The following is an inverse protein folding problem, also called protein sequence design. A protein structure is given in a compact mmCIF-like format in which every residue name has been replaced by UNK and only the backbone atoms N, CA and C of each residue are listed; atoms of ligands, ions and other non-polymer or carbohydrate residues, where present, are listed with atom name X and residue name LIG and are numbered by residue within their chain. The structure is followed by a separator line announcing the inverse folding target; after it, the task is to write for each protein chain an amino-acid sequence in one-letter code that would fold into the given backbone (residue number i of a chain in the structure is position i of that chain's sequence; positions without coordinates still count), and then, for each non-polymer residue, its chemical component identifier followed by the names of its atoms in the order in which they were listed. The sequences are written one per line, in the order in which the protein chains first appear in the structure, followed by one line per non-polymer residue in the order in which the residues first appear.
data_IF_224165447229
#
_entry.id   IF_224165447229
#
_cell.length_a   1.000
_cell.length_b   1.000
_cell.length_c   1.000
_cell.angle_alpha   90.00
_cell.angle_beta   90.00
_cell.angle_gamma   90.00
#
_symmetry.space_group_name_H-M   'P 1'
#
loop_
_entity.id
_entity.type
_entity.pdbx_description
1 polymer ?
#
# COMPACT_ATOMS: atom_id res chain seq x y z
N UNK A 1 19.93 55.51 -32.54
CA UNK A 1 20.04 54.95 -30.97
C UNK A 1 18.18 55.21 -30.59
N UNK A 2 17.82 53.92 -30.68
CA UNK A 2 17.13 53.23 -30.56
C UNK A 2 16.28 51.88 -31.55
N UNK A 3 16.83 50.66 -31.87
CA UNK A 3 17.29 49.82 -31.08
C UNK A 3 15.08 49.16 -30.46
N UNK A 4 15.66 47.55 -31.38
CA UNK A 4 14.39 47.18 -31.26
C UNK A 4 13.27 46.70 -31.31
N UNK A 5 12.77 46.37 -32.73
CA UNK A 5 11.52 45.50 -32.98
C UNK A 5 11.67 44.40 -31.87
N UNK A 6 10.28 44.10 -31.41
CA UNK A 6 10.14 42.36 -31.02
C UNK A 6 7.77 42.69 -31.13
N UNK A 7 7.87 41.78 -32.76
CA UNK A 7 6.52 41.46 -33.09
C UNK A 7 5.92 40.04 -31.86
N UNK A 8 5.05 40.83 -31.49
CA UNK A 8 4.25 39.22 -30.32
C UNK A 8 3.41 38.46 -31.82
N UNK A 9 3.93 37.48 -32.48
CA UNK A 9 3.06 36.58 -32.49
C UNK A 9 2.48 35.46 -32.08
N UNK A 10 1.20 35.45 -31.70
CA UNK A 10 0.49 34.42 -30.98
C UNK A 10 0.92 33.00 -31.77
N UNK A 11 1.47 32.45 -31.22
CA UNK A 11 1.97 30.98 -31.80
C UNK A 11 1.19 29.74 -30.94
N UNK A 12 0.51 28.69 -31.74
CA UNK A 12 -0.59 28.47 -31.64
C UNK A 12 -0.52 27.01 -30.85
N UNK A 13 -1.01 26.48 -30.79
CA UNK A 13 -1.48 25.73 -29.22
C UNK A 13 -0.58 24.71 -29.03
N UNK A 14 0.46 24.37 -28.71
CA UNK A 14 0.71 23.19 -27.89
C UNK A 14 0.09 21.88 -27.27
N UNK A 15 -0.88 21.40 -28.11
CA UNK A 15 -1.22 20.29 -27.37
C UNK A 15 -0.53 19.56 -26.32
N UNK A 16 -0.60 19.64 -25.31
CA UNK A 16 0.04 19.05 -23.79
C UNK A 16 -1.14 17.97 -24.16
N UNK A 17 -0.48 16.72 -24.71
CA UNK A 17 -1.27 15.37 -24.16
C UNK A 17 -1.50 15.15 -22.92
N UNK A 18 -2.25 15.64 -22.27
CA UNK A 18 -2.71 15.31 -20.73
C UNK A 18 -2.87 13.97 -20.24
N UNK A 19 -1.19 13.26 -20.36
CA UNK A 19 -1.58 12.41 -19.41
C UNK A 19 -1.71 12.88 -17.91
N UNK A 20 -3.27 12.82 -17.78
CA UNK A 20 -3.85 12.44 -16.50
C UNK A 20 -2.73 11.33 -15.95
N UNK A 21 -1.42 11.36 -15.87
CA UNK A 21 -1.33 10.77 -14.25
C UNK A 21 -2.26 10.54 -13.39
N UNK A 22 -2.95 10.33 -13.15
CA UNK A 22 -4.03 10.67 -12.54
C UNK A 22 -3.33 9.43 -11.59
N UNK A 23 -2.05 9.77 -10.63
CA UNK A 23 -1.98 8.98 -9.32
C UNK A 23 -3.39 9.07 -8.41
N UNK A 24 -3.51 7.88 -8.44
CA UNK A 24 -4.91 7.73 -7.52
C UNK A 24 -4.11 7.46 -5.99
N UNK A 25 -4.25 8.38 -5.28
CA UNK A 25 -3.40 8.31 -3.97
C UNK A 25 -4.43 7.16 -3.08
N UNK A 26 -4.51 6.15 -3.31
CA UNK A 26 -5.34 5.22 -2.71
C UNK A 26 -4.41 5.36 -0.79
N UNK A 27 -5.10 6.54 -0.29
CA UNK A 27 -4.82 6.63 0.95
C UNK A 27 -5.57 5.19 1.60
N UNK A 28 -5.27 4.78 2.93
CA UNK A 28 -5.73 3.64 3.47
C UNK A 28 -6.26 4.37 4.62
N UNK A 29 -7.49 4.10 5.29
CA UNK A 29 -8.29 4.78 5.95
C UNK A 29 -8.69 3.48 6.90
N UNK A 30 -7.81 3.35 8.30
CA UNK A 30 -8.11 1.90 9.31
C UNK A 30 -7.91 1.01 8.71
N UNK A 31 -6.52 0.72 9.88
CA UNK A 31 -5.81 -0.98 9.63
C UNK A 31 -6.46 -1.67 10.96
N UNK A 32 -6.89 -3.06 10.99
CA UNK A 32 -7.48 -3.75 11.67
C UNK A 32 -6.21 -5.01 12.24
N UNK A 33 -6.16 -5.62 13.58
CA UNK A 33 -5.35 -6.24 13.44
C UNK A 33 -6.11 -7.78 13.23
N UNK A 34 -5.52 -8.52 12.96
CA UNK A 34 -6.40 -10.27 12.99
C UNK A 34 -6.04 -10.20 14.45
N UNK A 35 -7.02 -11.64 14.58
CA UNK A 35 -7.14 -12.60 15.80
C UNK A 35 -5.74 -13.87 15.80
N UNK A 36 -5.69 -13.75 14.72
CA UNK A 36 -4.14 -14.51 14.36
C UNK A 36 -3.64 -13.91 14.83
N UNK A 37 -2.25 -12.74 14.74
CA UNK A 37 -1.61 -11.71 15.08
C UNK A 37 -1.67 -11.40 16.27
N UNK A 38 -2.64 -11.18 17.07
CA UNK A 38 -2.86 -10.36 17.96
C UNK A 38 -2.72 -12.01 19.16
N UNK A 39 -3.22 -12.90 18.82
CA UNK A 39 -2.37 -14.11 19.69
C UNK A 39 -1.33 -14.26 19.91
N UNK A 40 -0.32 -13.96 18.49
CA UNK A 40 0.72 -14.49 18.26
C UNK A 40 1.60 -13.09 19.26
N UNK A 41 1.37 -12.15 18.85
CA UNK A 41 1.75 -10.63 19.82
C UNK A 41 1.84 -11.34 21.93
N UNK A 42 0.37 -11.23 21.99
CA UNK A 42 0.25 -12.04 23.05
C UNK A 42 1.07 -13.31 23.72
N UNK A 43 1.62 -14.07 22.90
CA UNK A 43 2.07 -15.50 23.13
C UNK A 43 3.75 -14.87 23.20
N UNK A 44 3.93 -14.19 22.42
CA UNK A 44 5.24 -13.18 21.96
C UNK A 44 5.70 -12.47 22.98
N UNK A 45 5.23 -11.56 23.85
CA UNK A 45 5.45 -10.66 24.70
C UNK A 45 5.16 -11.19 26.62
N UNK A 46 3.86 -12.10 26.13
CA UNK A 46 3.41 -12.62 28.22
C UNK A 46 4.01 -14.23 27.99
N UNK A 47 4.32 -15.11 26.90
CA UNK A 47 4.21 -16.24 27.46
C UNK A 47 5.41 -16.94 26.62
N UNK A 48 6.11 -15.85 26.47
CA UNK A 48 7.75 -16.41 26.40
C UNK A 48 7.82 -17.14 25.03
N UNK A 49 6.92 -16.90 24.00
CA UNK A 49 7.16 -17.78 22.53
C UNK A 49 7.90 -17.08 21.59
N UNK A 50 8.03 -17.96 20.50
CA UNK A 50 9.06 -16.73 19.45
C UNK A 50 8.26 -16.08 18.59
N UNK A 51 8.43 -14.26 18.08
CA UNK A 51 7.74 -13.29 17.52
C UNK A 51 7.40 -14.17 16.64
N UNK A 52 6.04 -13.37 15.96
CA UNK A 52 5.81 -13.87 14.43
C UNK A 52 6.48 -13.55 13.53
N UNK A 53 6.24 -14.48 12.48
CA UNK A 53 7.49 -14.61 11.51
C UNK A 53 6.89 -13.00 10.62
N UNK A 54 7.65 -12.33 10.28
CA UNK A 54 7.22 -10.89 10.03
C UNK A 54 8.44 -10.43 10.15
N UNK A 55 9.30 -10.98 9.22
CA UNK A 55 10.40 -10.62 8.32
C UNK A 55 10.82 -10.10 6.97
N UNK A 56 9.26 -10.35 6.52
CA UNK A 56 8.76 -9.90 4.99
C UNK A 56 7.27 -9.44 5.27
N UNK A 57 6.78 -8.90 5.02
CA UNK A 57 5.26 -8.58 5.05
C UNK A 57 4.53 -8.09 3.74
N UNK A 58 3.69 -9.21 3.03
CA UNK A 58 3.43 -9.41 1.99
C UNK A 58 1.89 -8.97 1.70
N UNK A 59 2.07 -8.03 0.55
CA UNK A 59 0.65 -6.67 0.72
C UNK A 59 -0.07 -7.27 -0.55
N UNK A 60 -1.12 -7.52 0.24
CA UNK A 60 -2.11 -8.20 -0.82
C UNK A 60 -3.13 -7.19 -1.04
N UNK A 61 -4.40 -7.51 -2.37
CA UNK A 61 -5.39 -6.71 -2.57
C UNK A 61 -6.65 -7.76 -2.70
N UNK A 62 -7.71 -7.05 -1.86
CA UNK A 62 -9.04 -7.75 -1.91
C UNK A 62 -10.40 -7.53 -2.49
N UNK A 63 -10.70 -8.17 -2.72
CA UNK A 63 -12.00 -7.32 -3.65
C UNK A 63 -13.29 -7.17 -3.08
N UNK A 64 -13.03 -7.95 -1.53
CA UNK A 64 -14.41 -8.58 -0.42
C UNK A 64 -13.50 -7.95 0.72
N UNK A 65 -14.41 -7.62 1.88
CA UNK A 65 -13.45 -7.00 2.87
C UNK A 65 -13.02 -8.58 3.95
N UNK A 66 -12.25 -8.52 4.80
CA UNK A 66 -11.99 -9.58 5.14
C UNK A 66 -12.45 -9.16 7.13
N UNK A 67 -12.56 -10.42 7.81
CA UNK A 67 -12.63 -9.66 9.41
C UNK A 67 -11.84 -9.92 10.25
N UNK A 68 -11.13 -9.81 11.52
CA UNK A 68 -10.46 -10.37 12.50
C UNK A 68 -9.97 -11.72 12.57
N UNK A 69 -11.00 -12.16 12.36
CA UNK A 69 -10.69 -13.93 11.93
C UNK A 69 -10.45 -14.17 11.00
N UNK A 70 -10.02 -13.45 9.66
CA UNK A 70 -9.37 -13.66 8.77
C UNK A 70 -10.45 -13.58 7.39
N UNK A 71 -10.64 -14.09 6.10
CA UNK A 71 -11.32 -14.24 5.38
C UNK A 71 -11.00 -13.68 4.25
N UNK A 72 -12.30 -12.53 3.81
CA UNK A 72 -12.05 -11.64 2.63
C UNK A 72 -11.59 -12.45 1.11
N UNK A 73 -11.66 -11.86 0.40
CA UNK A 73 -11.73 -12.20 -1.28
C UNK A 73 -10.73 -11.57 -1.68
N UNK A 74 -9.39 -11.94 -1.82
CA UNK A 74 -8.19 -11.75 -2.51
C UNK A 74 -8.40 -11.77 -3.80
N UNK A 75 -7.76 -11.03 -4.30
CA UNK A 75 -7.50 -11.18 -5.61
C UNK A 75 -6.75 -12.60 -6.59
N UNK A 76 -7.06 -13.06 -7.51
CA UNK A 76 -6.34 -13.83 -8.36
C UNK A 76 -6.49 -14.27 -9.87
N UNK A 77 -5.53 -14.98 -10.17
CA UNK A 77 -5.35 -14.96 -11.40
C UNK A 77 -4.10 -13.35 -12.40
N UNK A 78 -4.68 -13.67 -13.57
CA UNK A 78 -4.48 -12.49 -14.38
C UNK A 78 -2.86 -11.84 -14.06
N UNK A 79 -1.96 -12.67 -13.73
CA UNK A 79 -0.31 -12.24 -13.13
C UNK A 79 -0.60 -11.33 -11.81
N UNK A 80 -1.31 -11.33 -11.10
CA UNK A 80 -1.71 -11.04 -9.47
C UNK A 80 -0.99 -12.10 -8.88
N UNK A 81 -0.02 -11.30 -7.56
CA UNK A 81 0.96 -11.86 -6.57
C UNK A 81 0.89 -10.20 -5.88
N UNK A 82 0.99 -11.05 -4.49
CA UNK A 82 1.20 -10.12 -3.15
C UNK A 82 2.73 -9.63 -3.83
N UNK A 83 2.86 -8.47 -3.22
CA UNK A 83 4.23 -7.72 -3.35
C UNK A 83 4.78 -7.80 -1.57
N UNK A 84 5.88 -8.28 -2.31
CA UNK A 84 6.84 -8.29 -0.88
C UNK A 84 7.28 -7.38 -0.24
N UNK A 85 7.64 -6.83 1.24
CA UNK A 85 8.14 -5.67 1.60
C UNK A 85 8.93 -6.26 2.85
N UNK A 86 10.16 -6.18 3.20
CA UNK A 86 11.06 -6.45 3.60
C UNK A 86 10.73 -5.24 4.97
N UNK A 87 10.59 -6.03 6.34
CA UNK A 87 10.54 -5.28 7.86
C UNK A 87 11.92 -4.59 7.95
N UNK A 88 12.14 -3.61 7.61
CA UNK A 88 13.31 -2.88 8.05
C UNK A 88 12.63 -1.03 8.20
N UNK A 89 13.59 -0.08 8.62
CA UNK A 89 13.57 1.02 8.85
C UNK A 89 13.56 2.22 7.51
N UNK A 90 13.58 1.27 6.25
CA UNK A 90 14.03 1.70 4.88
C UNK A 90 12.77 1.65 4.05
N UNK A 91 12.33 0.96 4.54
CA UNK A 91 10.99 0.27 4.14
C UNK A 91 9.62 0.53 4.48
N UNK A 92 9.70 0.73 6.30
CA UNK A 92 8.19 1.31 6.87
C UNK A 92 8.97 2.49 7.96
N UNK A 93 7.91 3.23 8.34
CA UNK A 93 8.07 4.42 8.48
C UNK A 93 8.07 4.30 10.36
N UNK A 94 8.93 4.87 10.67
CA UNK A 94 8.77 5.22 12.72
C UNK A 94 6.99 5.55 12.80
N UNK A 95 6.98 5.26 13.93
CA UNK A 95 5.16 6.37 14.36
C UNK A 95 5.74 7.51 14.89
N UNK A 96 6.99 8.13 14.55
CA UNK A 96 6.93 9.72 14.62
C UNK A 96 6.58 10.65 12.95
N UNK A 97 6.53 9.40 12.17
CA UNK A 97 5.99 10.44 10.85
C UNK A 97 6.30 9.39 9.63
N UNK A 98 5.31 9.93 8.52
CA UNK A 98 5.51 9.23 7.55
C UNK A 98 7.09 9.26 6.62
N UNK A 99 7.72 8.39 5.95
CA UNK A 99 8.85 8.42 5.39
C UNK A 99 10.11 8.53 6.60
N UNK A 100 10.22 8.56 7.61
CA UNK A 100 11.02 8.60 8.59
C UNK A 100 11.46 6.91 8.59
N UNK A 101 12.88 7.01 9.23
CA UNK A 101 14.07 5.84 8.82
C UNK A 101 15.08 5.25 10.23
N UNK A 102 14.20 5.97 11.27
CA UNK A 102 14.40 5.65 12.07
C UNK A 102 13.64 5.04 13.88
N UNK A 103 14.04 4.06 14.53
CA UNK A 103 13.15 3.54 15.76
C UNK A 103 12.08 4.13 15.74
N UNK A 104 11.05 3.56 16.12
CA UNK A 104 9.86 4.50 16.81
C UNK A 104 9.43 5.01 17.95
N UNK A 105 9.86 6.61 18.33
CA UNK A 105 9.34 6.96 19.23
C UNK A 105 8.47 7.70 19.00
N UNK A 106 7.57 7.86 18.24
CA UNK A 106 5.90 8.92 18.46
C UNK A 106 5.25 7.63 19.22
N UNK A 107 3.85 8.65 19.00
CA UNK A 107 3.24 8.09 20.30
C UNK A 107 1.17 7.79 19.41
N UNK A 108 1.73 7.86 17.61
CA UNK A 108 0.31 7.50 16.72
C UNK A 108 0.06 6.25 16.80
N UNK A 109 0.70 5.29 17.00
CA UNK A 109 0.36 4.11 16.85
C UNK A 109 0.94 3.82 14.97
N UNK A 110 0.95 4.61 14.08
CA UNK A 110 0.56 4.41 13.22
C UNK A 110 2.08 4.13 12.19
N UNK A 111 2.56 3.06 11.21
CA UNK A 111 3.37 3.10 10.82
C UNK A 111 2.85 3.43 9.12
N UNK A 112 3.80 3.08 8.30
CA UNK A 112 3.56 3.65 6.49
C UNK A 112 4.28 2.95 5.62
N UNK A 113 4.62 2.65 4.35
CA UNK A 113 5.34 1.98 3.77
C UNK A 113 6.19 3.32 3.16
N UNK A 114 7.60 3.10 3.63
CA UNK A 114 8.54 3.88 2.75
C UNK A 114 9.18 4.02 1.18
N UNK A 115 8.55 2.97 0.80
CA UNK A 115 8.96 2.74 -0.33
C UNK A 115 8.02 2.38 -1.36
N UNK A 116 7.91 2.63 -2.45
CA UNK A 116 6.31 2.37 -3.31
C UNK A 116 6.37 0.67 -3.83
N UNK A 117 5.24 0.56 -3.32
CA UNK A 117 4.73 -1.15 -3.28
C UNK A 117 4.22 -1.54 -4.87
N UNK A 118 4.79 -1.75 -5.86
CA UNK A 118 4.21 -1.76 -7.04
C UNK A 118 4.04 -2.96 -7.40
N UNK A 119 2.73 -3.64 -8.03
CA UNK A 119 2.18 -5.26 -8.35
C UNK A 119 2.84 -5.42 -9.71
N UNK A 120 2.78 -6.73 -9.70
CA UNK A 120 2.86 -6.75 -10.98
C UNK A 120 2.07 -6.29 -12.08
N UNK A 121 2.01 -5.94 -13.27
CA UNK A 121 1.18 -5.52 -14.57
C UNK A 121 0.27 -6.75 -14.46
N UNK A 122 -1.27 -6.29 -14.22
CA UNK A 122 -2.38 -7.08 -14.83
C UNK A 122 -2.38 -7.68 -15.75
N UNK A 123 -2.73 -8.89 -16.19
CA UNK A 123 -2.39 -9.53 -17.47
C UNK A 123 -4.36 -9.54 -17.89
N UNK A 124 -4.99 -9.25 -17.27
CA UNK A 124 -6.36 -9.02 -17.19
C UNK A 124 -6.99 -8.37 -16.33
N UNK A 125 -8.42 -8.50 -16.04
CA UNK A 125 -9.39 -7.69 -14.98
C UNK A 125 -9.02 -8.34 -13.49
N UNK A 126 -9.01 -7.39 -12.56
CA UNK A 126 -8.69 -7.71 -11.24
C UNK A 126 -10.04 -7.61 -10.18
N UNK A 127 -10.80 -6.94 -11.11
CA UNK A 127 -11.60 -6.46 -10.21
C UNK A 127 -12.12 -5.38 -9.87
N UNK A 128 -13.05 -5.00 -8.69
CA UNK A 128 -12.95 -3.60 -8.17
C UNK A 128 -11.93 -4.35 -6.85
N UNK A 129 -11.00 -3.93 -6.41
CA UNK A 129 -10.38 -3.64 -5.10
C UNK A 129 -10.72 -2.80 -4.40
N UNK A 130 -11.23 -3.19 -2.90
CA UNK A 130 -11.92 -2.43 -2.17
C UNK A 130 -10.87 -1.88 -1.28
N UNK A 131 -10.19 -3.60 -0.40
CA UNK A 131 -9.51 -3.58 0.63
C UNK A 131 -7.69 -3.94 0.78
N UNK A 132 -7.23 -3.43 1.10
CA UNK A 132 -5.61 -4.65 1.53
C UNK A 132 -5.32 -5.39 2.54
N UNK A 133 -4.61 -6.15 2.23
CA UNK A 133 -4.28 -6.68 3.59
C UNK A 133 -2.77 -7.25 3.62
N UNK A 134 -1.99 -7.40 4.45
CA UNK A 134 -0.51 -8.06 4.90
C UNK A 134 -0.87 -9.54 5.05
N UNK A 135 -0.01 -10.28 4.74
CA UNK A 135 0.26 -11.48 4.93
C UNK A 135 1.78 -11.88 5.53
N UNK A 136 1.74 -12.87 6.49
CA UNK A 136 3.24 -13.27 6.74
C UNK A 136 4.20 -14.80 5.54
N UNK A 137 3.25 -14.70 4.07
CA UNK A 137 3.63 -15.53 3.31
C UNK A 137 3.47 -14.81 1.84
N UNK A 138 3.75 -14.95 1.07
CA UNK A 138 3.72 -14.95 -0.23
C UNK A 138 2.72 -15.53 -1.42
N UNK A 139 2.21 -17.31 -0.64
CA UNK A 139 1.19 -17.83 -1.34
C UNK A 139 0.65 -18.59 0.19
N UNK A 140 -1.24 -18.79 0.68
CA UNK A 140 -1.47 -18.92 1.32
C UNK A 140 -0.63 -17.83 2.69
N UNK A 141 -0.40 -18.41 3.97
CA UNK A 141 -0.30 -17.75 4.78
C UNK A 141 -1.54 -16.87 6.04
N UNK A 142 -1.37 -16.12 6.82
CA UNK A 142 -2.03 -15.63 7.21
C UNK A 142 -1.92 -14.18 7.65
N UNK A 143 -3.32 -14.09 7.64
CA UNK A 143 -3.56 -12.50 7.76
C UNK A 143 -3.19 -11.76 8.80
N UNK A 144 -2.77 -10.94 8.68
CA UNK A 144 -1.66 -9.99 10.02
C UNK A 144 -3.34 -8.86 10.11
N UNK A 145 -2.73 -8.06 8.60
CA UNK A 145 -3.84 -6.44 9.01
C UNK A 145 -4.39 -6.69 7.76
N UNK A 146 -5.56 -5.92 8.10
CA UNK A 146 -6.40 -5.73 6.98
C UNK A 146 -7.00 -4.24 7.14
N UNK A 147 -6.74 -3.46 5.90
CA UNK A 147 -7.93 -2.11 6.02
C UNK A 147 -8.57 -1.53 4.74
N UNK A 148 -9.01 -0.70 4.71
CA UNK A 148 -10.39 -0.52 3.81
C UNK A 148 -9.68 0.60 2.93
N UNK A 149 -9.55 0.63 1.36
CA UNK A 149 -8.87 1.51 0.34
C UNK A 149 -10.05 3.12 0.91
N UNK A 150 -9.07 3.68 0.78
CA UNK A 150 -10.65 5.18 0.96
C UNK A 150 -11.05 5.59 -0.83
N UNK A 151 -10.84 4.93 -1.68
CA UNK A 151 -11.45 5.30 -2.74
C UNK A 151 -11.33 3.41 -3.28
N UNK A 152 -12.64 2.81 -3.73
CA UNK A 152 -12.29 1.23 -4.58
C UNK A 152 -11.94 1.67 -5.79
N UNK A 153 -11.20 0.54 -6.22
CA UNK A 153 -10.55 0.60 -7.14
C UNK A 153 -10.73 -0.73 -8.60
N UNK A 154 -11.58 -0.04 -9.59
CA UNK A 154 -11.38 -0.87 -10.77
C UNK A 154 -9.67 -1.52 -11.30
N UNK A 155 -9.72 -2.41 -11.21
CA UNK A 155 -8.81 -2.61 -11.86
C UNK A 155 -8.13 -3.74 -13.24
N UNK A 156 -8.01 -2.83 -14.27
CA UNK A 156 -8.73 -3.72 -15.64
C UNK A 156 -6.97 -4.30 -15.97
N UNK A 157 -6.52 -4.98 -17.47
CA UNK A 157 -6.00 -5.03 -17.78
C UNK A 157 -4.65 -4.44 -18.20
N UNK A 158 -3.24 -4.25 -17.84
CA UNK A 158 -2.35 -3.13 -18.42
C UNK A 158 -2.52 -1.91 -17.49
N UNK A 159 -3.13 -1.81 -16.66
CA UNK A 159 -3.42 -0.94 -15.47
C UNK A 159 -2.18 -1.00 -14.42
N UNK A 160 -1.57 -0.24 -14.19
CA UNK A 160 -0.33 0.39 -13.32
C UNK A 160 -0.75 0.66 -11.88
N UNK A 161 -0.88 -0.54 -10.96
CA UNK A 161 -1.29 -0.81 -9.49
C UNK A 161 -0.17 -0.54 -8.67
N UNK A 162 0.05 0.59 -8.01
CA UNK A 162 1.09 1.05 -6.72
C UNK A 162 -0.01 1.81 -5.58
N UNK A 163 1.33 1.39 -4.32
CA UNK A 163 1.45 2.14 -3.25
C UNK A 163 2.11 3.41 -3.20
N UNK A 164 1.97 4.20 -3.75
CA UNK A 164 3.36 5.60 -3.24
C UNK A 164 4.01 5.49 -2.09
N UNK A 165 4.86 5.78 -1.42
CA UNK A 165 5.23 6.01 -0.10
C UNK A 165 4.53 6.76 0.56
N UNK A 166 4.12 6.28 2.17
CA UNK A 166 2.97 7.05 2.78
C UNK A 166 1.69 6.82 2.52
N UNK A 167 1.71 6.35 1.58
CA UNK A 167 0.32 5.74 1.10
C UNK A 167 -0.90 4.75 1.88
N UNK A 168 0.18 3.41 2.09
CA UNK A 168 -0.14 2.19 2.80
C UNK A 168 0.50 2.89 4.30
N UNK A 169 -0.98 3.22 4.49
CA UNK A 169 -0.87 3.61 6.76
C UNK A 169 -1.88 2.33 7.16
N UNK A 170 -1.32 1.54 8.17
CA UNK A 170 -1.28 1.08 9.49
C UNK A 170 -1.38 1.41 10.53
N UNK A 171 -2.80 1.59 11.49
CA UNK A 171 -2.36 1.56 12.62
C UNK A 171 -2.57 0.89 13.70
N UNK A 172 -1.90 0.45 14.52
CA UNK A 172 -1.68 -0.59 15.79
C UNK A 172 -2.97 0.25 17.14
N UNK A 173 -4.10 0.15 17.13
CA UNK A 173 -5.18 0.43 18.00
C UNK A 173 -6.15 -0.56 18.18
#
# INVERSE_FOLDING_TARGET
MDKCAKRAKRAKGTFYRFFIVLSLYAEALMSAMSDYLENKLIDQLFRGQTAPPTASLYVGLLTAAPSDAGGGTEVSGNGYARVSVGASLANWSGTQGATTTTVSTGSSGQTSNNVAITFPTPTGNWNTVTHFGLYDAATSGNLLFYGTLTIAKTINQADTVTFPPGSLAITFA
#
